data_IF_055116500643
#
_entry.id   IF_055116500643
#
_cell.length_a   1.000
_cell.length_b   1.000
_cell.length_c   1.000
_cell.angle_alpha   90.00
_cell.angle_beta   90.00
_cell.angle_gamma   90.00
#
_symmetry.space_group_name_H-M   'P 1'
#
loop_
_entity.id
_entity.type
_entity.pdbx_description
1 polymer ?
#
# COMPACT_ATOMS: atom_id res chain seq x y z
N UNK A 1 -13.70 15.80 16.03
CA UNK A 1 -14.11 14.95 16.82
C UNK A 1 -13.25 14.23 17.58
N UNK A 2 -13.15 13.30 18.89
CA UNK A 2 -12.49 13.07 19.91
C UNK A 2 -12.20 11.30 19.55
N UNK A 3 -13.42 10.93 18.97
CA UNK A 3 -13.37 9.37 18.16
C UNK A 3 -14.03 9.40 17.01
N UNK A 4 -14.16 8.63 15.95
CA UNK A 4 -14.14 8.23 14.37
C UNK A 4 -13.58 7.69 13.37
N UNK A 5 -13.22 7.26 12.68
CA UNK A 5 -12.39 6.90 11.43
C UNK A 5 -11.75 8.18 10.52
N UNK A 6 -10.65 7.39 10.25
CA UNK A 6 -9.32 8.38 9.27
C UNK A 6 -9.29 7.66 8.08
N UNK A 7 -9.61 7.60 6.88
CA UNK A 7 -8.90 7.24 5.43
C UNK A 7 -8.25 7.86 5.54
N UNK A 8 -7.12 6.84 5.24
CA UNK A 8 -5.87 6.93 4.55
C UNK A 8 -5.66 6.31 2.93
N UNK A 9 -5.59 7.84 2.60
CA UNK A 9 -5.40 7.19 0.61
C UNK A 9 -4.18 7.79 -0.03
N UNK A 10 -3.87 6.74 -0.99
CA UNK A 10 -2.50 7.20 -1.84
C UNK A 10 -3.28 7.16 -3.31
N UNK A 11 -3.58 8.14 -3.80
CA UNK A 11 -3.61 8.43 -4.98
C UNK A 11 -2.51 7.71 -6.61
N UNK A 12 -3.41 7.14 -7.13
CA UNK A 12 -2.51 6.61 -8.22
C UNK A 12 -3.06 5.04 -8.38
N UNK A 13 -2.35 4.45 -9.02
CA UNK A 13 -2.64 3.07 -9.52
C UNK A 13 -1.56 2.06 -9.12
N UNK A 14 -0.21 2.00 -9.18
CA UNK A 14 0.94 1.51 -8.38
C UNK A 14 1.97 1.61 -7.13
N UNK A 15 0.42 2.31 -6.16
CA UNK A 15 1.33 2.18 -4.70
C UNK A 15 0.15 1.28 -3.76
N UNK A 16 0.12 0.94 -2.35
CA UNK A 16 -0.88 0.46 -1.60
C UNK A 16 -0.17 1.50 -0.23
N UNK A 17 -1.74 1.14 0.53
CA UNK A 17 -1.94 1.65 2.02
C UNK A 17 -2.15 0.30 2.68
N UNK A 18 -1.36 -0.09 3.40
CA UNK A 18 -1.44 -1.34 4.42
C UNK A 18 -1.10 -1.21 5.86
N UNK A 19 -1.49 -2.29 6.55
CA UNK A 19 -0.95 -2.85 8.17
C UNK A 19 -0.12 -3.88 8.07
N UNK A 20 1.28 -3.85 8.78
CA UNK A 20 1.81 -5.15 8.86
C UNK A 20 2.85 -4.73 10.43
N UNK A 21 3.27 -5.73 11.42
CA UNK A 21 4.58 -5.37 12.30
C UNK A 21 5.66 -4.62 11.42
N UNK A 22 6.25 -3.69 11.53
CA UNK A 22 7.33 -2.86 10.56
C UNK A 22 8.56 -3.13 11.32
N UNK A 23 8.80 -4.69 11.20
CA UNK A 23 10.11 -5.06 11.28
C UNK A 23 10.80 -5.46 9.98
N UNK A 24 11.98 -5.50 10.09
CA UNK A 24 12.76 -6.31 8.84
C UNK A 24 12.43 -7.25 8.09
N UNK A 25 12.34 -8.58 8.95
CA UNK A 25 12.15 -9.97 9.07
C UNK A 25 10.68 -9.97 8.15
N UNK A 26 9.65 -9.95 8.76
CA UNK A 26 8.30 -9.94 7.93
C UNK A 26 8.34 -8.79 6.76
N UNK A 27 8.68 -7.68 6.77
CA UNK A 27 8.90 -6.60 5.82
C UNK A 27 9.49 -7.30 4.57
N UNK A 28 10.32 -8.24 4.35
CA UNK A 28 11.26 -8.91 3.39
C UNK A 28 10.64 -9.95 2.73
N UNK A 29 9.58 -10.53 3.97
CA UNK A 29 8.89 -11.85 3.62
C UNK A 29 7.67 -11.07 3.01
N UNK A 30 7.12 -10.02 2.90
CA UNK A 30 6.31 -9.75 2.59
C UNK A 30 6.58 -9.13 0.76
N UNK A 31 8.23 -8.75 0.57
CA UNK A 31 8.34 -7.95 -0.64
C UNK A 31 8.35 -9.70 -1.72
N UNK A 32 8.98 -10.82 -0.73
CA UNK A 32 9.08 -12.09 -1.30
C UNK A 32 7.66 -12.80 -1.54
N UNK A 33 6.55 -12.26 -0.77
CA UNK A 33 5.43 -12.75 -1.00
C UNK A 33 4.71 -12.13 -2.39
N UNK A 34 5.17 -11.00 -2.13
CA UNK A 34 4.84 -10.40 -3.84
C UNK A 34 5.75 -10.80 -5.13
N UNK A 35 6.77 -11.08 -4.87
CA UNK A 35 7.80 -11.48 -5.95
C UNK A 35 7.08 -12.99 -6.06
N UNK A 36 6.71 -13.61 -5.39
CA UNK A 36 6.25 -14.85 -5.72
C UNK A 36 4.57 -15.37 -6.52
N UNK A 37 4.06 -14.07 -5.97
CA UNK A 37 2.64 -14.14 -6.25
C UNK A 37 2.50 -13.07 -7.56
N UNK A 38 3.20 -11.88 -7.76
CA UNK A 38 2.86 -11.24 -8.94
C UNK A 38 4.34 -10.79 -9.36
N UNK A 39 5.10 -12.00 -9.74
CA UNK A 39 6.55 -11.38 -10.21
C UNK A 39 6.72 -10.14 -11.19
N UNK A 40 7.96 -9.66 -10.88
CA UNK A 40 8.28 -8.57 -11.74
C UNK A 40 9.02 -9.33 -13.49
N UNK A 41 9.39 -10.39 -13.14
CA UNK A 41 10.28 -10.97 -14.25
C UNK A 41 8.84 -11.90 -15.36
N UNK A 42 7.72 -11.52 -15.13
CA UNK A 42 6.88 -12.34 -15.66
C UNK A 42 6.35 -11.16 -16.88
N UNK A 43 5.92 -11.70 -18.60
CA UNK A 43 5.32 -10.30 -19.18
C UNK A 43 3.80 -10.01 -18.67
N UNK A 44 3.51 -8.68 -18.91
CA UNK A 44 2.13 -8.44 -18.52
C UNK A 44 2.53 -7.74 -19.56
N UNK A 45 0.35 -7.74 -20.09
CA UNK A 45 0.07 -7.11 -21.29
C UNK A 45 -0.01 -5.78 -20.98
N UNK A 46 -0.13 -5.24 -20.10
CA UNK A 46 0.42 -3.59 -19.55
C UNK A 46 1.78 -3.25 -20.78
N UNK A 47 2.53 -4.04 -20.34
CA UNK A 47 3.82 -4.02 -20.48
C UNK A 47 4.11 -4.17 -22.29
N UNK A 48 3.60 -5.19 -22.75
CA UNK A 48 3.60 -5.01 -24.12
C UNK A 48 2.62 -3.79 -24.88
N UNK A 49 1.59 -3.04 -23.95
CA UNK A 49 0.63 -2.18 -24.83
C UNK A 49 1.73 -0.88 -24.53
N UNK A 50 2.46 -0.66 -23.38
CA UNK A 50 2.61 0.59 -22.82
C UNK A 50 4.39 0.89 -22.89
N UNK A 51 5.04 -0.35 -22.78
CA UNK A 51 6.79 -0.09 -22.75
C UNK A 51 7.00 0.31 -21.78
N UNK A 52 6.29 0.74 -20.61
CA UNK A 52 6.51 1.04 -19.45
C UNK A 52 7.18 0.40 -18.13
N UNK A 53 6.71 -1.14 -18.51
CA UNK A 53 7.68 -2.24 -17.31
C UNK A 53 6.89 -2.36 -16.11
N UNK A 54 5.77 -1.41 -15.78
CA UNK A 54 5.41 -1.84 -14.60
C UNK A 54 3.97 -2.22 -14.14
N UNK A 55 3.46 -3.12 -15.06
CA UNK A 55 2.42 -3.83 -14.71
C UNK A 55 2.35 -4.61 -13.83
N UNK A 56 3.04 -5.08 -13.16
CA UNK A 56 3.11 -5.97 -12.05
C UNK A 56 3.04 -5.15 -10.73
N UNK A 57 3.45 -3.46 -10.96
CA UNK A 57 3.12 -2.36 -9.66
C UNK A 57 1.42 -2.65 -10.12
N UNK A 58 0.94 -2.64 -11.05
CA UNK A 58 -0.48 -2.45 -10.85
C UNK A 58 -1.29 -3.33 -10.19
N UNK A 59 -1.16 -4.60 -10.57
CA UNK A 59 -1.75 -5.71 -10.22
C UNK A 59 -1.32 -5.90 -8.63
N UNK A 60 -0.42 -5.53 -8.36
CA UNK A 60 0.36 -5.60 -7.00
C UNK A 60 -0.51 -4.59 -6.04
N UNK A 61 -0.58 -3.71 -6.75
CA UNK A 61 -1.35 -1.87 -6.21
C UNK A 61 -3.01 -2.25 -6.01
N UNK A 62 -3.78 -3.20 -6.97
CA UNK A 62 -4.79 -3.54 -7.33
C UNK A 62 -5.34 -4.75 -5.85
N UNK A 63 -4.48 -5.48 -6.05
CA UNK A 63 -4.91 -6.54 -4.94
C UNK A 63 -4.30 -5.91 -3.43
N UNK A 64 -3.19 -4.97 -3.35
CA UNK A 64 -2.90 -4.20 -1.94
C UNK A 64 -4.28 -3.09 -1.61
N UNK A 65 -4.58 -2.50 -2.57
CA UNK A 65 -5.56 -1.77 -2.56
C UNK A 65 -4.80 -0.06 -2.17
N UNK A 66 -5.57 0.92 -2.47
CA UNK A 66 -4.66 2.57 -2.41
C UNK A 66 -5.63 2.95 -0.97
N UNK A 67 -6.22 2.36 -0.15
CA UNK A 67 -6.75 3.35 1.12
C UNK A 67 -6.61 2.50 2.51
N UNK A 68 -6.76 2.77 3.40
CA UNK A 68 -6.99 1.93 4.74
C UNK A 68 -8.02 3.11 5.38
N UNK A 69 -8.68 2.21 6.37
CA UNK A 69 -9.36 3.02 7.45
C UNK A 69 -9.26 2.51 8.44
N UNK A 70 -8.83 3.66 9.58
CA UNK A 70 -8.72 3.25 10.67
C UNK A 70 -9.46 4.10 11.74
N UNK A 71 -10.40 3.28 12.78
CA UNK A 71 -10.45 3.99 13.70
C UNK A 71 -9.65 4.40 14.65
N UNK A 72 -10.04 5.86 15.05
CA UNK A 72 -9.60 6.38 16.55
C UNK A 72 -10.57 6.79 17.79
N UNK A 73 -10.10 6.76 18.82
CA UNK A 73 -10.48 6.84 20.17
C UNK A 73 -9.73 7.94 20.89
N UNK A 74 -10.04 8.79 21.79
CA UNK A 74 -9.52 9.50 22.55
C UNK A 74 -8.33 10.04 21.76
N UNK A 75 -8.68 10.74 19.98
CA UNK A 75 -7.78 11.19 19.18
C UNK A 75 -6.42 10.54 19.47
N UNK A 76 -6.34 9.28 18.89
CA UNK A 76 -5.65 7.94 18.93
C UNK A 76 -6.09 7.16 18.44
N UNK A 77 -5.14 6.56 17.08
CA UNK A 77 -5.65 5.20 16.61
C UNK A 77 -6.03 4.09 16.84
N UNK A 78 -6.53 3.45 17.25
CA UNK A 78 -7.36 1.79 17.55
C UNK A 78 -6.28 0.72 16.41
N UNK A 79 -4.80 1.22 16.87
CA UNK A 79 -3.93 0.28 15.75
C UNK A 79 -3.73 -1.21 16.72
N UNK A 80 -3.40 -2.05 16.71
CA UNK A 80 -2.52 -3.27 17.75
C UNK A 80 -0.79 -2.84 18.07
N UNK A 81 -0.71 -3.21 18.62
CA UNK A 81 0.80 -3.28 19.49
C UNK A 81 2.05 -3.50 18.14
N UNK A 82 1.68 -4.18 17.54
CA UNK A 82 2.22 -4.49 15.89
C UNK A 82 1.88 -4.37 14.48
N UNK A 83 1.04 -3.63 14.78
CA UNK A 83 0.17 -3.05 13.25
C UNK A 83 0.06 -1.47 13.16
N UNK A 84 0.95 -1.35 12.50
CA UNK A 84 1.67 0.20 12.17
C UNK A 84 1.16 0.20 10.65
N UNK A 85 0.70 1.56 10.36
CA UNK A 85 0.00 2.09 9.23
C UNK A 85 1.46 1.80 7.75
N UNK A 86 1.26 1.24 6.60
CA UNK A 86 2.99 1.31 6.09
C UNK A 86 2.32 1.73 4.45
N UNK A 87 2.70 2.73 3.70
CA UNK A 87 2.78 2.66 2.47
C UNK A 87 3.91 2.19 1.83
N UNK A 88 3.48 1.42 0.77
CA UNK A 88 4.06 0.49 -0.12
C UNK A 88 3.84 1.44 -1.54
N UNK A 89 5.39 1.31 -2.29
CA UNK A 89 5.41 2.15 -3.54
C UNK A 89 5.71 0.28 -4.37
N UNK A 90 5.05 0.01 -5.03
CA UNK A 90 5.01 -0.78 -6.28
C UNK A 90 5.48 -0.21 -7.27
N UNK A 91 5.76 0.96 -7.94
CA UNK A 91 6.47 1.05 -8.94
C UNK A 91 7.88 0.92 -9.38
N UNK A 92 8.21 0.56 -10.79
CA UNK A 92 9.51 0.35 -11.32
C UNK A 92 10.88 1.48 -11.39
N UNK A 93 10.54 2.49 -10.82
CA UNK A 93 10.95 4.22 -10.77
C UNK A 93 10.49 4.78 -9.60
N UNK A 94 11.53 5.65 -8.96
CA UNK A 94 11.12 5.95 -7.71
C UNK A 94 10.14 7.43 -8.21
N UNK A 95 8.95 7.62 -7.01
CA UNK A 95 8.01 8.07 -7.35
C UNK A 95 7.71 8.90 -5.98
N UNK A 96 7.38 10.67 -6.08
CA UNK A 96 7.11 11.32 -5.10
C UNK A 96 5.27 10.77 -4.70
N UNK A 97 4.44 10.40 -3.60
CA UNK A 97 3.77 9.68 -2.81
C UNK A 97 3.20 11.27 -2.18
N UNK A 98 1.89 11.09 -2.63
CA UNK A 98 1.13 11.96 -1.71
C UNK A 98 0.00 11.59 -1.01
N UNK A 99 0.25 10.98 0.34
CA UNK A 99 -1.01 10.24 0.66
C UNK A 99 -2.13 11.39 1.67
N UNK A 100 -3.44 11.16 1.28
CA UNK A 100 -4.77 11.84 1.47
C UNK A 100 -5.17 11.53 3.06
N UNK A 101 -5.53 12.16 3.74
CA UNK A 101 -5.87 12.06 4.82
C UNK A 101 -7.44 12.60 5.44
N UNK A 102 -8.66 11.66 5.47
CA UNK A 102 -9.68 12.18 5.63
C UNK A 102 -10.68 11.61 6.58
N UNK A 103 -10.65 12.53 7.74
CA UNK A 103 -11.20 12.12 9.32
C UNK A 103 -13.10 12.23 9.06
N UNK A 104 -13.46 11.88 9.71
CA UNK A 104 -14.83 11.87 10.08
C UNK A 104 -15.50 10.98 11.53
N UNK A 105 -16.19 11.71 12.55
CA UNK A 105 -16.21 11.34 13.58
C UNK A 105 -17.27 12.16 14.14
#
# INVERSE_FOLDING_TARGET
>A
FSEGSVIIFVPGSTGGVTTIEFESGVIDDLKDAFERLIPQTIEYRHNLRWGDGNGFSHVRSAICKTSLTVPFVANKPTTGTWQQIVLIDFDNRKRHRRLIFQASG
#
